data_IF_672785202149
#
_entry.id   IF_672785202149
#
_cell.length_a   1.000
_cell.length_b   1.000
_cell.length_c   1.000
_cell.angle_alpha   90.00
_cell.angle_beta   90.00
_cell.angle_gamma   90.00
#
_symmetry.space_group_name_H-M   'P 1'
#
loop_
_entity.id
_entity.type
_entity.pdbx_description
1 polymer ?
#
# COMPACT_ATOMS: atom_id res chain seq x y z
N UNK A 1 14.33 -17.06 12.58
CA UNK A 1 13.27 -16.59 12.35
C UNK A 1 13.21 -15.12 12.88
N UNK A 2 13.43 -14.13 11.92
CA UNK A 2 12.30 -11.93 12.46
C UNK A 2 10.91 -12.75 13.13
N UNK A 3 11.10 -12.76 14.07
CA UNK A 3 9.23 -12.27 14.16
C UNK A 3 9.07 -11.33 13.42
N UNK A 4 7.89 -11.64 12.49
CA UNK A 4 7.23 -10.25 12.11
C UNK A 4 6.80 -9.42 12.79
N UNK A 5 7.29 -8.77 13.35
CA UNK A 5 6.99 -7.13 14.43
C UNK A 5 5.46 -6.80 14.26
N UNK A 6 4.54 -7.14 14.74
CA UNK A 6 3.20 -6.87 14.44
C UNK A 6 3.10 -5.11 14.50
N UNK A 7 2.12 -4.56 14.08
CA UNK A 7 2.04 -2.90 14.07
C UNK A 7 1.83 -2.13 15.25
N UNK A 8 1.44 -3.30 15.96
CA UNK A 8 1.42 -2.83 17.56
C UNK A 8 2.32 -2.61 18.55
N UNK A 9 3.35 -3.23 17.78
CA UNK A 9 4.79 -3.38 18.40
C UNK A 9 5.71 -2.84 18.16
N UNK A 10 5.73 -2.09 17.25
CA UNK A 10 6.58 -0.93 16.44
C UNK A 10 6.30 0.42 17.07
N UNK A 11 7.76 1.05 17.97
CA UNK A 11 7.83 2.55 18.29
C UNK A 11 7.32 3.33 17.32
N UNK A 12 6.50 4.53 17.80
CA UNK A 12 5.69 5.56 16.85
C UNK A 12 6.29 6.37 15.85
N UNK A 13 7.78 6.03 15.78
CA UNK A 13 9.14 6.54 15.12
C UNK A 13 8.65 5.39 13.70
N UNK A 14 8.82 4.68 14.11
CA UNK A 14 8.82 3.44 13.20
C UNK A 14 7.52 3.32 12.41
N UNK A 15 6.26 2.99 13.14
CA UNK A 15 5.35 3.50 12.51
C UNK A 15 4.95 4.60 11.89
N UNK A 16 5.52 5.88 11.67
CA UNK A 16 5.62 6.98 11.00
C UNK A 16 6.45 6.85 9.89
N UNK A 17 7.47 6.25 9.73
CA UNK A 17 8.05 5.71 8.55
C UNK A 17 7.48 5.00 7.80
N UNK A 18 7.25 3.43 8.69
CA UNK A 18 6.28 2.60 7.64
C UNK A 18 5.02 2.93 7.19
N UNK A 19 4.45 4.20 7.64
CA UNK A 19 3.07 4.66 7.09
C UNK A 19 3.46 5.63 6.04
N UNK A 20 4.81 6.08 6.00
CA UNK A 20 4.99 6.77 4.39
C UNK A 20 5.63 6.27 3.52
N UNK A 21 6.49 4.72 3.83
CA UNK A 21 6.36 4.06 3.23
C UNK A 21 5.46 3.39 2.30
N UNK A 22 4.34 3.04 3.63
CA UNK A 22 3.20 2.54 2.60
C UNK A 22 2.30 3.17 1.71
N UNK A 23 2.60 4.57 2.02
CA UNK A 23 1.75 6.00 1.25
C UNK A 23 2.71 5.77 -0.13
N UNK A 24 4.27 6.49 -0.08
CA UNK A 24 5.10 5.88 -1.28
C UNK A 24 4.41 4.77 -2.29
N UNK A 25 4.45 4.09 -1.57
CA UNK A 25 4.12 1.85 -2.39
C UNK A 25 3.11 2.46 -2.85
N UNK A 26 1.68 2.86 -2.26
CA UNK A 26 0.41 3.35 -2.67
C UNK A 26 0.54 3.92 -4.39
N UNK A 27 1.09 5.33 -3.86
CA UNK A 27 1.21 5.72 -5.22
C UNK A 27 2.07 5.33 -6.51
N UNK A 28 3.13 4.45 -5.95
CA UNK A 28 3.79 4.20 -7.07
C UNK A 28 3.07 2.66 -7.93
N UNK A 29 2.36 2.04 -7.20
CA UNK A 29 1.36 1.29 -7.59
C UNK A 29 0.44 1.97 -8.76
N UNK A 30 -0.43 2.75 -8.21
CA UNK A 30 -1.11 3.98 -8.63
C UNK A 30 -0.43 4.50 -10.15
N UNK A 31 0.21 4.80 -10.09
CA UNK A 31 1.49 5.41 -11.35
C UNK A 31 1.89 4.66 -12.01
N UNK A 32 2.07 3.50 -11.86
CA UNK A 32 2.12 2.10 -12.62
C UNK A 32 0.74 1.53 -13.34
N UNK A 33 -0.56 1.42 -12.80
CA UNK A 33 -1.16 1.19 -13.23
C UNK A 33 -2.02 2.09 -13.79
N UNK A 34 -2.03 3.28 -13.93
CA UNK A 34 -2.27 4.56 -14.89
C UNK A 34 -1.77 4.40 -16.46
N UNK A 35 -0.29 4.16 -16.27
CA UNK A 35 0.73 3.72 -16.94
C UNK A 35 0.47 2.85 -17.96
N UNK A 36 0.25 1.59 -17.38
CA UNK A 36 -0.12 -0.13 -17.97
C UNK A 36 -1.49 0.41 -18.87
N UNK A 37 -1.89 1.09 -18.02
CA UNK A 37 -3.89 0.62 -18.29
C UNK A 37 -4.17 2.01 -19.18
N UNK A 38 -2.77 2.42 -19.61
CA UNK A 38 -3.05 3.96 -20.61
C UNK A 38 -2.49 3.41 -22.07
N UNK A 39 -1.52 2.15 -21.96
CA UNK A 39 -0.58 1.84 -22.82
C UNK A 39 -1.73 1.45 -23.98
N UNK A 40 -1.36 1.97 -25.49
CA UNK A 40 -2.35 1.61 -26.42
C UNK A 40 -1.86 0.62 -27.02
N UNK A 41 -2.13 -0.64 -27.77
CA UNK A 41 -1.50 -1.48 -29.03
C UNK A 41 -0.93 -2.29 -28.28
N UNK A 42 -1.10 -2.61 -26.58
CA UNK A 42 -0.95 -3.62 -25.99
C UNK A 42 -1.91 -4.78 -25.46
N UNK A 43 -1.96 -6.02 -26.06
CA UNK A 43 -2.91 -6.72 -24.94
C UNK A 43 -2.88 -7.39 -23.75
N UNK A 44 -3.50 -6.32 -22.66
CA UNK A 44 -3.61 -6.50 -21.10
C UNK A 44 -4.60 -7.89 -20.87
N UNK A 45 -4.18 -8.39 -20.01
CA UNK A 45 -4.86 -9.52 -19.13
C UNK A 45 -5.99 -8.77 -18.93
N UNK A 46 -7.50 -9.42 -19.34
CA UNK A 46 -8.80 -8.38 -18.74
C UNK A 46 -8.97 -8.43 -17.40
N UNK A 47 -8.25 -9.07 -16.30
CA UNK A 47 -8.00 -9.25 -15.12
C UNK A 47 -6.86 -7.57 -14.42
N UNK A 48 -6.52 -7.64 -15.30
CA UNK A 48 -4.78 -6.72 -15.14
C UNK A 48 -5.66 -5.33 -14.26
N UNK A 49 -6.34 -4.64 -14.55
CA UNK A 49 -7.10 -3.68 -13.50
C UNK A 49 -7.55 -4.25 -12.43
N UNK A 50 -8.58 -5.37 -12.30
CA UNK A 50 -8.92 -5.52 -11.06
C UNK A 50 -7.45 -6.11 -10.30
N UNK A 51 -6.31 -6.66 -10.88
CA UNK A 51 -5.21 -7.28 -9.73
C UNK A 51 -4.87 -5.37 -9.21
N UNK A 52 -4.19 -4.72 -9.73
CA UNK A 52 -4.06 -3.22 -9.49
C UNK A 52 -4.98 -2.91 -8.31
N UNK A 53 -6.38 -2.98 -8.78
CA UNK A 53 -7.66 -2.22 -7.76
C UNK A 53 -7.69 -3.14 -6.03
N UNK A 54 -7.38 -4.34 -6.42
CA UNK A 54 -6.74 -5.33 -4.91
C UNK A 54 -5.38 -4.92 -4.57
N UNK A 55 -4.92 -4.88 -5.14
CA UNK A 55 -3.07 -4.63 -4.23
C UNK A 55 -3.09 -3.20 -3.70
N UNK A 56 -4.05 -1.67 -4.32
CA UNK A 56 -4.36 -0.35 -4.37
C UNK A 56 -5.21 -0.99 -2.73
N UNK A 57 -5.87 -1.31 -3.08
CA UNK A 57 -7.08 -2.01 -1.81
C UNK A 57 -6.48 -2.38 -0.74
N UNK A 58 -5.37 -3.27 -0.41
CA UNK A 58 -4.59 -4.23 0.65
C UNK A 58 -3.66 -2.88 1.18
N UNK A 59 -2.57 -2.22 0.26
CA UNK A 59 -2.14 -0.84 1.01
C UNK A 59 -2.53 -0.24 1.20
N UNK A 60 -4.10 0.23 1.15
CA UNK A 60 -4.95 1.20 1.98
C UNK A 60 -5.26 0.32 3.45
N UNK A 61 -5.87 -0.59 3.31
CA UNK A 61 -6.05 -0.96 3.96
C UNK A 61 -4.46 -1.05 5.65
N UNK A 62 -3.66 -1.24 5.23
CA UNK A 62 -2.53 -1.28 5.59
C UNK A 62 -2.12 0.25 6.36
N UNK A 63 -2.42 0.84 5.48
CA UNK A 63 -2.04 2.49 5.74
C UNK A 63 -2.95 2.66 7.07
N UNK A 64 -4.25 2.68 6.87
CA UNK A 64 -5.56 2.54 7.82
C UNK A 64 -5.15 1.74 9.29
N UNK A 65 -5.12 0.88 9.09
CA UNK A 65 -4.44 -0.14 10.00
C UNK A 65 -3.14 0.89 11.30
N UNK A 66 -2.29 1.64 9.87
CA UNK A 66 -1.22 2.19 10.76
C UNK A 66 -1.58 3.45 11.26
N UNK A 67 -2.81 4.34 10.58
CA UNK A 67 -2.95 5.52 11.01
C UNK A 67 -4.21 5.35 12.59
N UNK A 68 -4.66 4.39 12.26
CA UNK A 68 -5.71 4.08 13.62
C UNK A 68 -4.92 3.71 14.60
N UNK A 69 -3.36 3.05 14.42
CA UNK A 69 -2.91 3.00 15.40
C UNK A 69 -2.04 3.81 16.21
N UNK A 70 -1.30 4.80 15.05
CA UNK A 70 -1.14 6.14 15.00
C UNK A 70 -2.04 7.09 16.27
N UNK A 71 -3.48 7.30 15.69
CA UNK A 71 -4.19 7.82 16.54
C UNK A 71 -4.45 7.09 17.73
N UNK A 72 -4.38 6.05 18.34
CA UNK A 72 -4.86 5.65 19.36
C UNK A 72 -3.72 5.76 20.63
N UNK A 73 -2.35 6.21 19.99
CA UNK A 73 -1.27 6.36 20.41
C UNK A 73 -1.11 8.38 20.74
N UNK A 74 -1.51 8.79 20.09
CA UNK A 74 -1.88 10.07 20.29
C UNK A 74 -2.63 10.83 21.23
#
# INVERSE_FOLDING_TARGET
MKVPKSIEELPTKELKELLEEKKNMYKDTEDEMKFVLGQTGIHLPGNTKEKYNRELKSIQEEIDEIKEELERRG
#
